data_IF_655187191311
#
_entry.id   IF_655187191311
#
_cell.length_a   1.000
_cell.length_b   1.000
_cell.length_c   1.000
_cell.angle_alpha   90.00
_cell.angle_beta   90.00
_cell.angle_gamma   90.00
#
_symmetry.space_group_name_H-M   'P 1'
#
loop_
_entity.id
_entity.type
_entity.pdbx_description
1 polymer ?
#
# COMPACT_ATOMS: atom_id res chain seq x y z
N UNK A 1 11.76 -18.06 25.42
CA UNK A 1 11.67 -16.48 25.66
C UNK A 1 13.40 -16.03 25.66
N UNK A 2 13.98 -16.02 25.01
CA UNK A 2 15.42 -15.25 24.56
C UNK A 2 15.73 -14.02 25.62
N UNK A 3 17.00 -14.18 26.51
CA UNK A 3 17.54 -12.57 26.99
C UNK A 3 17.26 -11.42 25.94
N UNK A 4 17.57 -11.50 25.06
CA UNK A 4 17.14 -10.45 23.75
C UNK A 4 15.67 -10.06 23.85
N UNK A 5 15.05 -11.09 23.89
CA UNK A 5 12.93 -11.06 23.63
C UNK A 5 12.67 -10.43 24.64
N UNK A 6 13.47 -11.15 25.91
CA UNK A 6 13.10 -10.14 26.91
C UNK A 6 12.97 -8.51 27.56
N UNK A 7 14.66 -8.47 27.01
CA UNK A 7 14.76 -6.77 26.67
C UNK A 7 14.17 -6.33 25.86
N UNK A 8 13.68 -6.76 24.65
CA UNK A 8 12.86 -6.01 24.28
C UNK A 8 11.05 -5.89 24.69
N UNK A 9 10.66 -6.70 25.30
CA UNK A 9 9.86 -6.54 25.86
C UNK A 9 9.93 -5.49 27.25
N UNK A 10 10.67 -5.56 27.78
CA UNK A 10 10.79 -4.62 29.12
C UNK A 10 10.70 -3.20 28.37
N UNK A 11 11.47 -2.99 27.38
CA UNK A 11 11.89 -1.81 26.63
C UNK A 11 10.53 -0.88 25.93
N UNK A 12 9.75 -1.93 25.72
CA UNK A 12 7.90 -1.75 25.07
C UNK A 12 7.24 -1.54 25.91
N UNK A 13 7.56 -1.96 27.45
CA UNK A 13 6.54 -1.91 28.80
C UNK A 13 6.83 -0.52 29.08
N UNK A 14 8.46 0.06 29.46
CA UNK A 14 8.74 1.70 29.53
C UNK A 14 8.47 2.41 28.97
N UNK A 15 8.49 2.15 27.31
CA UNK A 15 8.23 3.45 26.33
C UNK A 15 6.41 3.39 26.14
N UNK A 16 5.65 2.55 26.98
CA UNK A 16 4.43 2.65 25.96
C UNK A 16 3.27 3.71 26.13
N UNK A 17 4.23 5.03 26.73
CA UNK A 17 3.26 6.41 26.36
C UNK A 17 4.19 6.77 25.82
N UNK A 18 5.58 6.61 25.16
CA UNK A 18 6.03 7.71 23.76
C UNK A 18 5.61 6.87 22.38
N UNK A 19 4.72 5.49 22.87
CA UNK A 19 4.85 5.27 21.69
C UNK A 19 3.32 6.09 21.33
N UNK A 20 2.83 6.35 22.35
CA UNK A 20 1.38 7.10 21.50
C UNK A 20 1.87 8.37 21.09
N UNK A 21 2.45 9.29 22.08
CA UNK A 21 2.77 10.30 22.01
C UNK A 21 3.49 10.40 20.82
N UNK A 22 4.24 9.45 19.88
CA UNK A 22 4.93 9.84 18.67
C UNK A 22 3.96 9.80 17.57
N UNK A 23 3.14 8.80 17.60
CA UNK A 23 1.80 8.60 16.95
C UNK A 23 1.40 9.34 16.78
N UNK A 24 0.41 10.23 18.40
CA UNK A 24 0.23 11.70 18.03
C UNK A 24 0.61 12.59 17.53
N UNK A 25 1.90 12.59 17.60
CA UNK A 25 2.66 14.14 17.40
C UNK A 25 2.55 13.52 15.42
N UNK A 26 3.08 12.93 14.79
CA UNK A 26 2.94 12.47 13.55
C UNK A 26 1.21 12.32 13.38
N UNK A 27 0.36 12.07 13.79
CA UNK A 27 -1.21 12.51 13.50
C UNK A 27 -1.64 13.53 13.38
N UNK A 28 -1.25 14.64 14.18
CA UNK A 28 -1.51 15.63 14.25
C UNK A 28 -0.92 16.72 13.00
N UNK A 29 -0.13 16.48 12.73
CA UNK A 29 0.90 16.90 11.66
C UNK A 29 1.35 15.94 10.44
N UNK A 30 0.18 16.01 9.71
CA UNK A 30 0.24 15.06 8.71
C UNK A 30 0.77 15.73 7.03
N UNK A 31 1.74 15.26 6.54
CA UNK A 31 2.02 15.75 5.59
C UNK A 31 1.84 14.68 4.11
N UNK A 32 1.25 15.65 2.78
CA UNK A 32 1.00 14.63 1.64
C UNK A 32 2.09 13.87 0.97
N UNK A 33 1.91 13.10 0.47
CA UNK A 33 2.95 12.48 -0.53
C UNK A 33 4.07 13.28 -1.24
N UNK A 34 5.25 13.02 -0.86
CA UNK A 34 6.54 14.17 -0.86
C UNK A 34 6.50 15.12 -0.55
N UNK A 35 5.97 14.99 0.60
CA UNK A 35 6.00 16.15 0.98
C UNK A 35 6.22 15.86 2.49
N UNK A 36 6.38 15.18 2.81
CA UNK A 36 6.55 14.32 4.57
C UNK A 36 8.26 14.98 4.97
N UNK A 37 8.39 15.96 5.03
CA UNK A 37 9.52 16.78 5.45
C UNK A 37 9.82 16.74 6.91
N UNK A 38 8.52 17.32 7.48
CA UNK A 38 8.62 17.18 8.93
C UNK A 38 8.75 15.80 9.89
N UNK A 39 8.07 14.85 8.67
CA UNK A 39 7.92 13.29 9.62
C UNK A 39 9.08 12.87 9.67
N UNK A 40 9.86 13.24 8.15
CA UNK A 40 11.55 12.69 8.01
C UNK A 40 12.33 13.33 8.96
N UNK A 41 11.73 14.65 9.39
CA UNK A 41 12.87 15.26 10.05
C UNK A 41 12.93 14.53 11.84
N UNK A 42 11.80 14.90 11.89
CA UNK A 42 11.20 14.14 13.42
C UNK A 42 11.88 13.01 13.73
N UNK A 43 11.51 11.64 12.41
CA UNK A 43 11.82 9.96 12.66
C UNK A 43 13.81 9.95 13.03
N UNK A 44 14.34 11.14 12.20
CA UNK A 44 15.49 10.99 11.79
C UNK A 44 16.10 12.19 13.23
N UNK A 45 15.75 12.77 14.06
CA UNK A 45 16.12 12.89 15.14
C UNK A 45 15.99 12.14 16.68
N UNK A 46 14.74 11.19 16.42
CA UNK A 46 15.05 10.33 17.37
C UNK A 46 15.67 9.20 17.53
N UNK A 47 15.70 8.63 15.79
CA UNK A 47 17.18 8.10 15.56
C UNK A 47 18.81 8.29 16.28
N UNK A 48 18.61 9.56 15.54
CA UNK A 48 20.00 10.16 15.76
C UNK A 48 20.22 10.09 17.28
N UNK A 49 19.16 11.10 18.42
CA UNK A 49 19.41 10.99 19.45
C UNK A 49 19.44 9.77 20.36
N UNK A 50 18.98 8.49 19.84
CA UNK A 50 19.92 7.07 20.30
C UNK A 50 21.07 6.53 19.48
N UNK A 51 22.03 7.35 18.80
CA UNK A 51 23.06 7.20 18.44
C UNK A 51 23.15 6.56 17.20
N UNK A 52 21.83 6.87 16.22
CA UNK A 52 21.93 5.95 15.06
C UNK A 52 22.35 7.16 14.10
N UNK A 53 22.65 6.82 12.95
CA UNK A 53 22.98 7.33 11.92
C UNK A 53 22.23 7.18 10.53
N UNK A 54 21.02 7.63 10.91
CA UNK A 54 19.81 7.53 9.46
C UNK A 54 20.25 8.30 8.48
N UNK A 55 19.82 8.12 7.31
CA UNK A 55 20.36 8.88 5.60
C UNK A 55 18.98 9.29 5.30
N UNK A 56 18.72 10.42 4.76
CA UNK A 56 17.74 11.04 3.63
C UNK A 56 17.68 10.16 2.70
N UNK A 57 16.75 10.01 2.13
CA UNK A 57 16.49 9.59 0.87
C UNK A 57 16.57 10.96 -0.22
N UNK A 58 16.93 11.02 -1.39
CA UNK A 58 16.85 11.51 -2.45
C UNK A 58 15.88 12.53 -2.33
N UNK A 59 15.31 13.89 -2.77
CA UNK A 59 14.59 14.55 -2.46
C UNK A 59 14.11 15.23 -1.22
N UNK A 60 14.49 14.30 0.12
CA UNK A 60 14.53 15.20 0.91
C UNK A 60 13.43 14.64 2.31
N UNK A 61 12.69 13.61 1.38
CA UNK A 61 11.38 12.68 2.07
C UNK A 61 11.66 11.42 2.33
N UNK A 62 11.37 10.65 3.76
CA UNK A 62 12.22 9.75 3.29
C UNK A 62 13.36 9.20 4.15
N UNK A 63 13.58 8.22 4.57
CA UNK A 63 14.83 7.62 5.14
C UNK A 63 15.13 6.46 5.15
N UNK A 64 16.99 5.85 5.20
CA UNK A 64 17.06 4.72 5.17
C UNK A 64 18.12 4.81 6.89
N UNK A 65 17.79 4.00 7.66
CA UNK A 65 18.93 3.91 8.88
C UNK A 65 19.42 2.37 9.19
N UNK A 66 20.80 1.94 9.63
CA UNK A 66 21.10 0.67 9.56
C UNK A 66 21.72 0.58 11.02
N UNK A 67 21.39 -1.00 10.97
CA UNK A 67 21.54 -0.90 13.04
C UNK A 67 22.03 -2.20 12.50
N UNK A 68 23.13 -2.46 13.80
CA UNK A 68 23.80 -4.02 14.19
C UNK A 68 25.08 -4.22 13.08
N UNK A 69 25.49 -5.42 12.78
CA UNK A 69 26.79 -5.87 12.54
C UNK A 69 26.76 -5.04 10.62
N UNK A 70 27.71 -5.08 10.24
CA UNK A 70 28.19 -5.00 9.13
C UNK A 70 27.62 -6.59 8.20
N UNK A 71 26.75 -6.30 6.88
CA UNK A 71 26.66 -7.86 6.29
C UNK A 71 25.48 -7.78 5.54
N UNK A 72 25.12 -8.83 5.31
CA UNK A 72 23.48 -9.15 4.90
C UNK A 72 22.66 -8.50 5.99
N UNK A 73 21.48 -7.75 5.21
CA UNK A 73 20.60 -6.85 6.35
C UNK A 73 19.14 -7.80 5.93
N UNK A 74 18.29 -7.93 7.29
CA UNK A 74 16.89 -7.95 7.33
C UNK A 74 16.34 -5.93 7.15
N UNK A 75 15.67 -6.03 5.64
CA UNK A 75 14.60 -5.28 5.91
C UNK A 75 13.13 -4.99 6.45
N UNK A 76 12.89 -3.92 7.54
CA UNK A 76 11.78 -3.46 7.71
C UNK A 76 11.44 -2.18 7.12
N UNK A 77 9.95 -1.87 6.93
CA UNK A 77 9.43 -0.73 6.03
C UNK A 77 8.23 -0.41 6.92
N UNK A 78 8.04 0.95 6.60
CA UNK A 78 6.86 1.61 6.95
C UNK A 78 6.85 2.96 5.82
N UNK A 79 5.92 2.85 5.45
CA UNK A 79 5.18 4.30 4.99
C UNK A 79 5.10 5.49 5.82
N UNK A 80 4.94 6.57 4.72
CA UNK A 80 4.82 8.04 6.01
C UNK A 80 4.03 8.94 5.55
N UNK A 81 3.34 9.03 4.46
CA UNK A 81 2.30 9.90 3.66
C UNK A 81 0.96 9.62 4.73
N UNK A 82 0.75 11.29 4.49
CA UNK A 82 -1.08 11.20 4.43
C UNK A 82 -1.86 11.08 3.34
N UNK A 83 -3.23 11.46 3.54
CA UNK A 83 -3.98 11.28 2.30
C UNK A 83 -4.63 12.80 2.56
N UNK A 84 -5.35 13.38 1.01
CA UNK A 84 -5.70 14.50 1.08
C UNK A 84 -7.31 14.66 1.73
N UNK A 85 -7.38 14.41 2.74
CA UNK A 85 -8.89 13.51 3.33
C UNK A 85 -9.06 14.50 4.68
N UNK A 86 -10.36 15.09 5.08
CA UNK A 86 -10.44 16.01 6.06
C UNK A 86 -11.10 15.37 7.02
N UNK A 87 -10.30 15.06 8.29
CA UNK A 87 -10.80 14.55 9.57
C UNK A 87 -11.71 14.63 10.43
N UNK A 88 -12.83 13.88 10.97
CA UNK A 88 -13.47 14.60 11.53
C UNK A 88 -13.46 13.19 12.79
N UNK A 89 -13.04 12.94 13.14
CA UNK A 89 -13.11 11.89 14.33
C UNK A 89 -12.98 12.61 16.14
N UNK A 90 -12.58 14.01 15.93
CA UNK A 90 -12.91 14.89 17.11
C UNK A 90 -11.94 14.19 18.19
N UNK A 91 -10.74 13.67 18.03
CA UNK A 91 -9.98 12.84 18.62
C UNK A 91 -8.85 14.25 19.37
N UNK A 92 -8.30 14.20 20.60
CA UNK A 92 -7.74 15.50 21.34
C UNK A 92 -6.66 15.75 20.26
N UNK A 93 -5.73 14.97 19.58
CA UNK A 93 -5.03 15.15 18.57
C UNK A 93 -5.45 15.34 16.92
N UNK A 94 -6.08 15.01 16.63
CA UNK A 94 -6.85 15.54 15.75
C UNK A 94 -6.10 16.25 14.41
N UNK A 95 -5.73 16.03 13.43
CA UNK A 95 -5.03 17.04 12.49
C UNK A 95 -5.03 18.47 12.55
N UNK A 96 -3.99 19.15 12.57
CA UNK A 96 -3.97 20.15 12.85
C UNK A 96 -3.96 20.83 10.98
N UNK A 97 -3.79 19.99 10.11
CA UNK A 97 -3.56 20.58 8.57
C UNK A 97 -5.04 20.25 8.33
N UNK A 98 -5.88 21.22 8.05
CA UNK A 98 -7.07 21.30 7.29
C UNK A 98 -6.89 20.45 6.02
N UNK A 99 -7.54 19.51 5.65
CA UNK A 99 -8.28 19.07 4.39
C UNK A 99 -6.84 17.22 4.10
N UNK A 100 -6.29 17.46 5.79
CA UNK A 100 -5.08 16.50 5.23
C UNK A 100 -5.07 15.78 6.63
N UNK A 101 -4.93 14.30 6.51
CA UNK A 101 -5.10 13.11 7.83
C UNK A 101 -4.41 12.09 7.34
N UNK A 102 -4.23 11.32 8.27
CA UNK A 102 -3.14 9.65 8.22
C UNK A 102 -4.94 8.94 8.61
N UNK A 103 -5.56 8.91 7.32
CA UNK A 103 -6.50 7.63 7.35
C UNK A 103 -6.39 6.64 6.65
N UNK A 104 -5.01 6.51 6.54
CA UNK A 104 -4.57 5.58 6.38
C UNK A 104 -3.96 4.31 7.55
N UNK A 105 -3.43 5.11 8.40
CA UNK A 105 -2.35 4.46 9.82
C UNK A 105 -1.01 4.13 9.57
N UNK A 106 -0.84 5.08 8.66
CA UNK A 106 0.72 5.77 8.16
C UNK A 106 1.33 6.18 9.43
N UNK A 107 0.83 6.83 9.67
CA UNK A 107 1.36 7.70 11.30
C UNK A 107 1.51 6.17 12.47
N UNK A 108 0.85 5.36 12.29
CA UNK A 108 0.63 4.10 13.20
C UNK A 108 2.13 2.98 12.69
N UNK A 109 2.10 3.09 11.66
CA UNK A 109 3.52 2.20 10.54
C UNK A 109 4.62 3.33 10.95
N UNK A 110 4.81 4.27 10.88
CA UNK A 110 5.86 5.15 11.06
C UNK A 110 5.88 5.39 12.63
N UNK A 111 5.55 5.21 13.68
CA UNK A 111 5.86 4.82 14.74
C UNK A 111 6.51 3.57 15.06
N UNK A 112 5.69 2.66 15.06
CA UNK A 112 6.12 1.05 15.13
C UNK A 112 7.23 0.60 14.56
N UNK A 113 7.32 1.42 13.35
CA UNK A 113 9.54 0.98 12.40
C UNK A 113 10.14 2.33 14.00
N UNK A 114 10.14 3.33 13.86
CA UNK A 114 10.62 4.38 14.21
C UNK A 114 10.98 3.12 16.04
N UNK A 115 9.90 2.92 16.67
CA UNK A 115 10.20 2.17 17.99
C UNK A 115 10.67 1.06 17.69
N UNK A 116 10.72 -0.16 16.98
CA UNK A 116 11.43 -0.81 16.58
C UNK A 116 12.97 -0.64 16.41
N UNK A 117 13.25 0.13 15.73
CA UNK A 117 14.55 0.91 15.68
C UNK A 117 15.02 1.23 16.77
N UNK A 118 14.36 2.20 18.00
CA UNK A 118 14.79 2.23 19.47
C UNK A 118 15.10 1.25 20.17
N UNK A 119 14.32 0.09 20.21
CA UNK A 119 14.50 -0.69 20.76
C UNK A 119 15.27 -1.66 20.36
N UNK A 120 15.54 -1.76 19.23
CA UNK A 120 17.14 -2.69 18.51
C UNK A 120 18.47 -1.93 19.06
N UNK A 121 18.57 -0.69 19.07
CA UNK A 121 19.46 -0.31 19.24
C UNK A 121 19.54 0.43 20.91
N UNK A 122 18.60 -0.50 21.86
CA UNK A 122 19.01 -0.89 22.97
C UNK A 122 19.73 -1.69 23.71
N UNK A 123 19.68 -2.58 22.83
CA UNK A 123 20.70 -4.07 22.93
C UNK A 123 21.48 -3.79 22.58
N UNK A 124 22.99 -4.48 23.45
CA UNK A 124 24.37 -4.64 23.61
C UNK A 124 24.76 -5.03 21.92
N UNK A 125 24.49 -6.34 21.77
CA UNK A 125 24.39 -6.50 20.31
C UNK A 125 23.21 -6.87 19.55
N UNK A 126 23.33 -7.06 18.32
CA UNK A 126 22.63 -7.96 17.34
C UNK A 126 23.52 -8.64 16.34
N UNK A 127 22.53 -10.13 16.34
CA UNK A 127 23.48 -11.15 15.60
C UNK A 127 23.63 -10.72 13.91
N UNK A 128 21.87 -10.18 13.34
CA UNK A 128 22.31 -9.73 12.42
C UNK A 128 21.61 -8.22 11.72
N UNK A 129 22.33 -7.80 10.50
CA UNK A 129 22.14 -6.30 10.14
C UNK A 129 20.74 -6.24 10.24
N UNK A 130 19.96 -5.18 10.61
CA UNK A 130 18.43 -4.64 10.49
C UNK A 130 18.82 -2.88 9.60
N UNK A 131 17.98 -2.90 8.48
CA UNK A 131 18.07 -1.33 7.86
C UNK A 131 16.38 -1.79 7.87
N UNK A 132 16.09 -0.14 8.48
CA UNK A 132 14.59 0.72 8.52
C UNK A 132 14.71 1.92 6.96
N UNK A 133 13.13 1.21 6.54
CA UNK A 133 13.15 2.27 5.32
C UNK A 133 12.10 2.84 5.67
N UNK A 134 11.98 4.00 6.13
CA UNK A 134 11.05 5.26 6.21
C UNK A 134 10.51 5.64 4.53
N UNK A 135 9.49 4.83 4.23
CA UNK A 135 9.10 5.30 2.73
C UNK A 135 8.30 6.45 2.50
N UNK A 136 8.47 7.50 1.54
CA UNK A 136 7.30 8.80 1.39
C UNK A 136 6.63 7.93 0.16
N UNK A 137 5.49 8.17 -0.27
CA UNK A 137 4.45 8.70 -0.79
C UNK A 137 4.11 7.47 -1.22
N UNK A 138 3.60 6.53 -0.72
CA UNK A 138 2.60 5.22 -0.93
C UNK A 138 1.82 5.71 -1.52
N UNK A 139 0.83 6.48 -1.24
CA UNK A 139 -0.71 7.01 -1.09
C UNK A 139 -0.87 7.51 -3.19
N UNK A 140 0.02 7.74 -3.65
CA UNK A 140 0.07 8.10 -5.08
C UNK A 140 0.82 7.53 -5.78
N UNK A 141 0.25 7.22 -7.00
CA UNK A 141 0.59 5.71 -8.06
C UNK A 141 2.09 6.59 -9.07
N UNK A 142 3.58 6.03 -9.43
CA UNK A 142 3.42 4.41 -9.10
C UNK A 142 4.33 4.29 -7.50
N UNK A 143 4.14 5.55 -6.56
CA UNK A 143 5.06 5.32 -5.37
C UNK A 143 6.26 5.25 -5.22
N UNK A 144 6.41 5.64 -3.71
CA UNK A 144 7.85 6.35 -3.47
C UNK A 144 8.75 4.78 -3.28
N UNK A 145 7.94 4.16 -3.26
CA UNK A 145 9.12 2.49 -3.15
C UNK A 145 9.79 2.40 -4.15
N UNK A 146 9.77 3.07 -5.56
CA UNK A 146 10.34 2.73 -6.75
C UNK A 146 12.12 3.61 -6.23
N UNK A 147 11.39 5.01 -6.13
CA UNK A 147 12.68 5.95 -5.59
C UNK A 147 13.72 5.02 -4.22
N UNK A 148 12.71 4.81 -3.51
CA UNK A 148 13.92 4.24 -2.33
C UNK A 148 14.37 3.24 -2.82
N UNK A 149 14.21 2.50 -3.96
CA UNK A 149 14.92 1.23 -4.59
C UNK A 149 15.93 1.76 -5.27
N UNK A 150 15.44 2.67 -6.47
CA UNK A 150 16.46 3.13 -6.90
C UNK A 150 17.61 3.96 -5.91
N UNK A 151 17.40 4.58 -4.82
CA UNK A 151 18.33 5.01 -3.95
C UNK A 151 19.15 4.14 -3.06
N UNK A 152 18.82 2.74 -3.26
CA UNK A 152 19.90 1.67 -2.98
C UNK A 152 19.52 0.93 -1.39
N UNK A 153 17.95 1.66 -1.22
CA UNK A 153 17.32 0.83 0.39
C UNK A 153 17.08 -0.57 0.05
N UNK A 154 17.95 -1.05 -1.05
CA UNK A 154 17.87 -2.22 -0.97
C UNK A 154 18.82 -3.58 -0.87
N UNK A 155 20.07 -2.66 -1.15
CA UNK A 155 21.87 -3.20 -1.36
C UNK A 155 21.80 -3.81 -0.02
N UNK A 156 22.25 -4.64 -0.01
CA UNK A 156 22.79 -5.97 0.78
C UNK A 156 21.56 -6.50 1.93
N UNK A 157 20.21 -6.05 1.55
CA UNK A 157 19.24 -6.59 1.99
C UNK A 157 18.96 -7.78 1.52
N UNK A 158 18.33 -9.22 2.31
CA UNK A 158 18.61 -10.49 2.08
C UNK A 158 17.01 -10.52 2.10
N UNK A 159 16.26 -10.30 2.70
CA UNK A 159 14.84 -10.26 3.23
C UNK A 159 13.83 -8.64 2.89
N UNK A 160 13.23 -8.67 2.74
CA UNK A 160 12.20 -7.08 3.70
C UNK A 160 10.57 -7.94 4.05
N UNK A 161 10.23 -6.88 5.18
CA UNK A 161 8.95 -6.91 6.24
C UNK A 161 8.48 -5.89 6.12
N UNK A 162 7.16 -5.51 5.97
CA UNK A 162 5.88 -4.32 6.46
C UNK A 162 5.01 -4.85 6.85
N UNK A 163 4.31 -3.94 7.95
CA UNK A 163 3.19 -4.09 8.72
C UNK A 163 2.13 -2.87 7.90
N UNK A 164 0.39 -3.28 7.81
CA UNK A 164 -0.19 -2.86 7.47
C UNK A 164 -1.55 -2.66 8.37
N UNK A 165 -1.85 -1.80 8.76
CA UNK A 165 -2.98 -1.65 9.74
C UNK A 165 -4.25 -2.09 9.53
N UNK A 166 -5.06 -2.88 9.72
CA UNK A 166 -6.62 -3.44 9.24
C UNK A 166 -7.42 -3.69 10.30
N UNK A 167 -8.69 -2.28 10.07
CA UNK A 167 -9.64 -2.39 11.17
C UNK A 167 -10.48 -3.17 11.44
N UNK A 168 -10.52 -4.52 10.62
CA UNK A 168 -11.29 -5.75 10.13
C UNK A 168 -10.71 -6.57 11.81
N UNK A 169 -9.44 -6.39 11.98
CA UNK A 169 -8.71 -7.20 13.26
C UNK A 169 -8.86 -6.38 14.29
N UNK A 170 -8.92 -7.40 15.24
CA UNK A 170 -8.68 -6.79 16.57
C UNK A 170 -7.77 -6.59 17.31
N UNK A 171 -7.50 -5.52 17.84
CA UNK A 171 -6.04 -5.48 18.72
C UNK A 171 -5.69 -6.35 19.31
N UNK A 172 -4.19 -6.81 18.75
CA UNK A 172 -3.40 -8.00 19.29
C UNK A 172 -3.53 -9.24 18.35
N UNK A 173 -4.21 -9.11 17.17
CA UNK A 173 -4.08 -9.90 15.94
C UNK A 173 -3.43 -9.43 14.99
N UNK A 174 -2.71 -10.18 14.39
CA UNK A 174 -2.15 -9.98 13.25
C UNK A 174 -2.53 -10.88 11.69
N UNK A 175 -3.13 -10.60 10.89
CA UNK A 175 -3.20 -11.11 9.98
C UNK A 175 -2.40 -11.41 8.69
N UNK A 176 -2.08 -12.86 8.39
CA UNK A 176 -0.85 -13.40 7.33
C UNK A 176 -2.13 -14.26 6.58
N UNK A 177 -1.20 -14.06 5.68
CA UNK A 177 -1.24 -15.45 4.03
C UNK A 177 0.11 -15.54 3.47
N UNK A 178 0.14 -16.72 2.76
CA UNK A 178 1.62 -16.84 2.13
C UNK A 178 0.15 -16.26 0.59
N UNK A 179 0.97 -16.37 -0.11
CA UNK A 179 1.00 -15.55 -1.50
C UNK A 179 0.47 -14.18 -1.71
N UNK A 180 -0.58 -13.61 -2.72
CA UNK A 180 -1.13 -12.61 -2.75
C UNK A 180 -1.75 -12.20 -1.44
N UNK A 181 -1.40 -10.93 -1.11
CA UNK A 181 -2.18 -10.46 0.05
C UNK A 181 -3.29 -9.16 -0.32
N UNK A 182 -2.74 -8.19 -1.19
CA UNK A 182 -3.20 -7.22 -1.99
C UNK A 182 -3.20 -7.53 -3.63
N UNK A 183 -3.85 -6.74 -4.06
CA UNK A 183 -3.74 -6.67 -5.40
C UNK A 183 -3.33 -5.46 -6.32
N UNK A 184 -2.70 -5.92 -7.25
CA UNK A 184 -2.29 -4.85 -8.63
C UNK A 184 -3.56 -3.95 -9.08
N UNK A 185 -3.16 -2.94 -9.13
CA UNK A 185 -3.46 -1.77 -9.06
C UNK A 185 -3.38 -0.58 -11.12
N UNK A 186 -4.06 -1.26 -11.73
CA UNK A 186 -3.67 -0.68 -13.19
C UNK A 186 -5.10 0.18 -13.28
N UNK A 187 -4.62 1.18 -14.18
CA UNK A 187 -5.65 2.40 -14.32
C UNK A 187 -5.87 2.28 -16.15
N UNK A 188 -7.24 2.29 -17.12
CA UNK A 188 -7.61 2.10 -18.40
C UNK A 188 -7.98 3.38 -18.46
N UNK A 189 -7.77 4.52 -19.89
CA UNK A 189 -8.55 5.37 -19.90
C UNK A 189 -8.59 5.18 -21.50
N UNK A 190 -9.81 4.93 -22.22
CA UNK A 190 -10.26 4.94 -23.50
C UNK A 190 -10.55 6.33 -23.81
N UNK A 191 -10.39 7.18 -24.75
CA UNK A 191 -10.67 7.94 -25.55
C UNK A 191 -11.23 7.63 -26.91
N UNK A 192 -12.61 8.26 -27.24
CA UNK A 192 -13.44 8.14 -28.89
C UNK A 192 -13.48 8.97 -29.54
N UNK A 193 -12.91 9.12 -30.79
CA UNK A 193 -13.49 10.41 -31.53
C UNK A 193 -14.26 10.22 -32.86
N UNK A 194 -15.21 10.23 -33.15
CA UNK A 194 -16.22 10.51 -33.91
C UNK A 194 -16.84 11.89 -34.58
N UNK A 195 -16.88 11.74 -35.93
CA UNK A 195 -17.23 13.12 -36.69
C UNK A 195 -18.23 13.82 -36.28
N UNK A 196 -19.01 12.90 -35.09
CA UNK A 196 -20.78 13.33 -35.19
C UNK A 196 -21.47 13.59 -36.07
N UNK A 197 -22.89 13.89 -36.08
CA UNK A 197 -24.38 13.59 -36.58
C UNK A 197 -25.37 13.78 -35.84
N UNK A 198 -26.12 13.43 -37.02
CA UNK A 198 -27.67 13.73 -36.39
C UNK A 198 -28.14 12.26 -36.11
N UNK A 199 -28.64 11.64 -34.53
CA UNK A 199 -28.67 10.17 -34.09
C UNK A 199 -29.91 9.37 -35.66
N UNK A 200 -30.49 9.90 -36.11
CA UNK A 200 -31.19 9.31 -37.26
C UNK A 200 -31.10 9.06 -38.57
N UNK A 201 -29.25 9.20 -38.75
CA UNK A 201 -28.35 8.76 -40.47
C UNK A 201 -27.11 8.37 -39.63
N UNK A 202 -27.25 7.46 -38.52
CA UNK A 202 -25.72 6.47 -38.17
C UNK A 202 -25.03 6.01 -39.28
N UNK A 203 -25.73 5.80 -40.32
CA UNK A 203 -24.84 5.05 -41.27
C UNK A 203 -23.90 6.07 -41.87
N UNK A 204 -24.34 7.96 -41.90
CA UNK A 204 -23.07 8.51 -42.25
C UNK A 204 -22.41 9.41 -41.66
N UNK A 205 -22.24 8.39 -40.49
CA UNK A 205 -20.87 8.89 -39.46
C UNK A 205 -20.71 7.17 -38.46
N UNK A 206 -20.05 7.71 -37.07
CA UNK A 206 -19.70 6.71 -36.78
C UNK A 206 -20.19 6.80 -35.71
N UNK A 207 -21.01 6.00 -35.36
CA UNK A 207 -21.81 5.93 -33.30
C UNK A 207 -20.93 5.58 -32.54
N UNK A 208 -20.36 7.18 -31.87
CA UNK A 208 -19.22 6.61 -30.97
C UNK A 208 -19.77 6.25 -29.59
N UNK A 209 -21.48 6.82 -28.77
CA UNK A 209 -22.11 6.24 -28.13
C UNK A 209 -22.22 4.76 -28.18
N UNK A 210 -22.85 4.21 -29.16
CA UNK A 210 -23.18 2.80 -28.87
C UNK A 210 -21.17 2.25 -29.33
N UNK A 211 -20.42 2.47 -29.96
CA UNK A 211 -18.65 1.90 -29.45
C UNK A 211 -18.57 2.05 -27.79
N UNK A 212 -18.61 3.15 -26.67
CA UNK A 212 -18.46 3.24 -25.44
C UNK A 212 -19.32 1.86 -25.16
N UNK A 213 -20.68 2.01 -25.02
CA UNK A 213 -21.19 0.57 -24.88
C UNK A 213 -21.06 -0.57 -25.14
N UNK A 214 -20.35 -1.02 -26.40
CA UNK A 214 -19.82 -2.17 -26.54
C UNK A 214 -18.62 -2.35 -25.86
N UNK A 215 -17.79 -1.17 -25.48
CA UNK A 215 -16.48 -1.38 -24.52
C UNK A 215 -16.88 -1.69 -23.22
N UNK A 216 -18.05 -0.93 -23.45
CA UNK A 216 -18.20 -0.93 -21.72
C UNK A 216 -19.13 -2.66 -20.92
N UNK A 217 -19.63 -2.89 -22.05
CA UNK A 217 -20.37 -4.38 -21.64
C UNK A 217 -19.15 -5.83 -22.22
N UNK A 218 -18.77 -5.06 -23.79
CA UNK A 218 -17.30 -6.07 -23.84
C UNK A 218 -16.33 -6.49 -23.28
N UNK A 219 -15.15 -5.67 -23.20
CA UNK A 219 -14.28 -5.69 -22.36
C UNK A 219 -14.08 -6.31 -21.11
N UNK A 220 -14.89 -6.32 -20.27
CA UNK A 220 -15.12 -7.44 -18.83
C UNK A 220 -15.33 -8.47 -19.30
N UNK A 221 -16.45 -8.82 -20.47
CA UNK A 221 -17.11 -9.83 -20.74
C UNK A 221 -16.04 -10.83 -21.32
N UNK A 222 -15.46 -9.97 -22.57
CA UNK A 222 -14.35 -11.07 -22.82
C UNK A 222 -12.99 -11.41 -21.82
N UNK A 223 -12.46 -10.72 -21.12
CA UNK A 223 -11.34 -10.34 -20.21
C UNK A 223 -11.56 -11.99 -19.17
N UNK A 224 -13.50 -11.78 -18.51
CA UNK A 224 -13.13 -12.86 -17.78
C UNK A 224 -13.34 -13.96 -18.79
N UNK A 225 -13.10 -14.47 -19.41
CA UNK A 225 -12.89 -15.99 -20.15
C UNK A 225 -11.47 -15.74 -20.85
N UNK A 226 -10.66 -15.08 -21.06
CA UNK A 226 -9.38 -15.18 -21.34
C UNK A 226 -8.07 -15.52 -20.30
N UNK A 227 -8.77 -14.77 -19.26
CA UNK A 227 -8.47 -14.98 -17.99
C UNK A 227 -8.58 -16.61 -17.12
N UNK A 228 -7.67 -17.15 -15.86
CA UNK A 228 -8.14 -17.97 -14.94
C UNK A 228 -8.82 -17.02 -13.86
N UNK A 229 -10.07 -17.43 -13.63
CA UNK A 229 -10.94 -16.62 -12.48
C UNK A 229 -10.59 -16.98 -11.53
N UNK A 230 -9.46 -17.92 -10.82
CA UNK A 230 -8.65 -18.32 -9.57
C UNK A 230 -8.14 -16.87 -9.44
N UNK A 231 -7.42 -15.99 -10.31
CA UNK A 231 -6.69 -14.81 -10.27
C UNK A 231 -7.06 -13.85 -9.69
N UNK A 232 -8.65 -13.56 -9.46
CA UNK A 232 -9.33 -12.45 -9.07
C UNK A 232 -9.30 -11.48 -9.45
N UNK A 233 -8.68 -11.54 -11.27
CA UNK A 233 -9.06 -10.60 -11.76
C UNK A 233 -10.06 -9.60 -12.05
N UNK A 234 -10.37 -8.43 -11.89
CA UNK A 234 -11.10 -7.39 -12.15
C UNK A 234 -11.34 -6.46 -13.06
N UNK A 235 -11.99 -6.05 -14.25
CA UNK A 235 -12.22 -4.47 -14.27
C UNK A 235 -13.23 -3.92 -14.62
N UNK A 236 -13.34 -3.08 -13.85
CA UNK A 236 -14.66 -1.88 -13.48
C UNK A 236 -14.46 -0.79 -14.44
N UNK A 237 -15.29 -0.36 -14.92
CA UNK A 237 -15.46 1.31 -15.17
C UNK A 237 -15.85 2.33 -14.45
N UNK A 238 -14.98 3.16 -13.78
CA UNK A 238 -15.33 4.02 -13.14
C UNK A 238 -16.49 5.66 -13.19
N UNK A 239 -15.92 6.03 -14.95
CA UNK A 239 -16.31 7.06 -15.49
C UNK A 239 -16.61 6.35 -17.21
N UNK A 240 -18.13 7.26 -17.46
CA UNK A 240 -18.28 7.65 -18.95
C UNK A 240 -18.80 8.66 -19.22
N UNK A 241 -18.03 9.37 -20.42
CA UNK A 241 -18.32 11.17 -20.55
C UNK A 241 -18.44 10.81 -22.11
N UNK A 242 -19.95 11.53 -22.59
CA UNK A 242 -19.84 11.22 -23.80
C UNK A 242 -21.51 11.97 -24.09
N UNK A 243 -20.93 13.09 -24.94
CA UNK A 243 -23.13 13.82 -25.24
C UNK A 243 -23.73 14.59 -24.71
N UNK A 244 -24.09 15.51 -25.42
CA UNK A 244 -25.38 16.07 -24.37
C UNK A 244 -26.82 16.18 -24.90
N UNK A 245 -27.33 16.10 -26.17
CA UNK A 245 -28.39 15.94 -26.23
C UNK A 245 -28.83 14.29 -27.27
N UNK A 246 -30.55 14.58 -26.82
CA UNK A 246 -30.86 13.29 -27.27
C UNK A 246 -30.64 12.82 -28.97
N UNK A 247 -30.21 13.75 -30.13
CA UNK A 247 -30.81 13.80 -31.45
C UNK A 247 -29.14 14.27 -32.00
N UNK A 248 -28.34 13.90 -31.41
CA UNK A 248 -26.94 14.22 -31.78
C UNK A 248 -25.64 13.23 -31.15
N UNK A 249 -25.23 12.49 -32.30
CA UNK A 249 -23.95 11.42 -32.23
C UNK A 249 -22.58 12.53 -31.45
N UNK A 250 -22.12 12.49 -30.48
CA UNK A 250 -21.27 13.61 -30.03
C UNK A 250 -19.90 12.81 -30.31
N UNK A 251 -19.14 14.28 -30.69
CA UNK A 251 -17.40 13.92 -31.56
C UNK A 251 -16.60 13.35 -30.85
N UNK A 252 -16.95 13.41 -29.36
CA UNK A 252 -15.95 12.90 -28.46
C UNK A 252 -16.20 11.97 -27.50
N UNK A 253 -15.84 11.27 -26.65
CA UNK A 253 -16.32 10.69 -25.66
C UNK A 253 -15.31 9.76 -24.73
N UNK A 254 -15.18 9.37 -23.35
CA UNK A 254 -14.03 9.25 -22.63
C UNK A 254 -14.43 7.79 -21.81
N UNK A 255 -13.80 6.62 -21.21
CA UNK A 255 -14.10 6.28 -20.57
C UNK A 255 -12.54 6.02 -19.57
N UNK A 256 -12.76 5.87 -18.00
CA UNK A 256 -11.86 5.00 -17.27
C UNK A 256 -12.19 4.49 -16.30
N UNK A 257 -11.46 3.59 -15.98
CA UNK A 257 -11.50 2.18 -15.21
C UNK A 257 -10.17 2.05 -15.03
N UNK A 258 -10.59 0.95 -13.58
CA UNK A 258 -9.68 0.38 -13.42
C UNK A 258 -9.36 -1.16 -13.28
N UNK A 259 -8.46 -2.01 -13.50
CA UNK A 259 -8.04 -3.49 -13.81
C UNK A 259 -7.23 -3.80 -12.77
N UNK A 260 -7.82 -4.54 -11.77
CA UNK A 260 -7.07 -5.18 -10.52
C UNK A 260 -6.90 -6.76 -10.50
N UNK A 261 -5.96 -7.42 -10.40
CA UNK A 261 -5.78 -8.69 -10.30
C UNK A 261 -4.82 -8.84 -8.77
N UNK A 262 -5.18 -10.51 -8.62
CA UNK A 262 -4.22 -11.10 -7.70
C UNK A 262 -2.58 -11.76 -7.27
N UNK A 263 -2.58 -12.20 -8.82
CA UNK A 263 -1.96 -12.72 -9.64
C UNK A 263 -0.82 -12.01 -10.71
N UNK A 264 0.56 -12.07 -10.52
CA UNK A 264 1.47 -11.40 -10.88
C UNK A 264 1.72 -11.76 -12.40
N UNK A 265 1.72 -13.00 -12.69
CA UNK A 265 1.68 -13.70 -14.09
C UNK A 265 0.39 -12.60 -15.15
N UNK A 266 -0.55 -13.22 -14.24
CA UNK A 266 -1.83 -12.46 -15.22
C UNK A 266 -1.44 -10.99 -15.21
N UNK A 267 -1.00 -10.35 -13.96
CA UNK A 267 -0.81 -8.80 -14.44
C UNK A 267 0.20 -8.28 -15.91
N UNK A 268 1.20 -9.48 -15.43
CA UNK A 268 2.10 -8.92 -17.07
C UNK A 268 1.54 -9.17 -18.00
N UNK A 269 0.44 -9.98 -18.02
CA UNK A 269 -0.61 -10.13 -19.40
C UNK A 269 -1.52 -9.05 -19.80
N UNK A 270 -1.92 -8.43 -18.68
CA UNK A 270 -3.29 -7.63 -18.61
C UNK A 270 -3.32 -6.55 -19.57
N UNK A 271 -2.09 -5.51 -19.90
CA UNK A 271 -2.17 -4.50 -20.96
C UNK A 271 -2.13 -4.92 -22.54
N UNK A 272 -1.40 -5.71 -22.90
CA UNK A 272 -1.58 -6.40 -24.01
C UNK A 272 -3.15 -7.11 -24.58
N UNK A 273 -3.74 -7.49 -23.56
CA UNK A 273 -4.78 -8.58 -23.88
C UNK A 273 -6.20 -7.43 -23.60
N UNK A 274 -5.81 -6.36 -22.73
CA UNK A 274 -6.96 -5.73 -22.95
C UNK A 274 -6.45 -4.66 -24.09
N UNK A 275 -5.52 -4.20 -24.92
CA UNK A 275 -5.54 -3.79 -25.82
C UNK A 275 -5.90 -4.23 -26.75
N UNK A 276 -5.71 -5.77 -27.16
CA UNK A 276 -6.18 -6.58 -28.26
C UNK A 276 -7.76 -6.94 -28.08
N UNK A 277 -8.49 -6.72 -27.01
CA UNK A 277 -10.15 -6.92 -27.18
C UNK A 277 -10.84 -5.69 -27.05
N UNK A 278 -9.63 -4.34 -26.62
CA UNK A 278 -10.53 -3.20 -27.17
C UNK A 278 -10.46 -3.07 -28.91
N UNK A 279 -9.31 -3.43 -29.18
CA UNK A 279 -9.16 -3.06 -31.15
C UNK A 279 -10.46 -3.66 -31.71
N UNK A 280 -10.21 -5.11 -30.88
CA UNK A 280 -11.19 -6.54 -31.68
C UNK A 280 -12.88 -5.38 -31.42
N UNK A 281 -13.14 -4.89 -29.90
CA UNK A 281 -14.95 -4.62 -30.07
C UNK A 281 -14.90 -2.98 -31.10
N UNK A 282 -14.07 -2.53 -31.23
CA UNK A 282 -14.27 -1.41 -31.95
C UNK A 282 -13.73 -1.53 -33.47
N UNK A 283 -13.59 -2.52 -33.78
CA UNK A 283 -13.09 -2.44 -35.10
C UNK A 283 -14.11 -2.52 -35.88
N UNK A 284 -15.21 -3.24 -35.85
CA UNK A 284 -16.59 -3.21 -36.63
C UNK A 284 -17.29 -1.78 -36.30
N UNK A 285 -16.97 -0.77 -35.28
CA UNK A 285 -17.59 0.50 -34.98
C UNK A 285 -16.91 1.62 -36.07
N UNK A 286 -15.90 1.79 -36.65
CA UNK A 286 -15.10 2.84 -37.45
C UNK A 286 -15.10 3.54 -36.43
N UNK A 287 -15.02 4.05 -35.21
CA UNK A 287 -14.49 4.89 -34.27
C UNK A 287 -12.77 4.83 -34.14
N UNK A 288 -12.44 5.80 -34.29
CA UNK A 288 -11.09 6.16 -33.85
C UNK A 288 -11.22 6.25 -32.42
N UNK A 289 -10.00 5.49 -31.63
CA UNK A 289 -10.02 5.86 -30.68
C UNK A 289 -8.45 6.03 -29.88
N UNK A 290 -8.05 6.18 -28.88
CA UNK A 290 -6.84 6.08 -27.96
C UNK A 290 -6.93 5.53 -26.57
N UNK A 291 -6.32 4.46 -26.50
CA UNK A 291 -6.17 3.54 -25.65
C UNK A 291 -4.68 3.92 -24.22
N UNK A 292 -4.98 4.40 -23.50
CA UNK A 292 -3.59 4.86 -22.08
C UNK A 292 -3.93 4.00 -21.19
N UNK A 293 -3.42 2.93 -21.35
CA UNK A 293 -2.83 1.81 -19.72
C UNK A 293 -1.82 2.59 -18.99
N UNK A 294 -2.16 3.31 -17.67
CA UNK A 294 -1.38 2.69 -16.95
C UNK A 294 -1.05 1.72 -15.79
N UNK A 295 -0.02 1.28 -15.85
CA UNK A 295 0.44 -0.11 -15.09
C UNK A 295 0.16 1.22 -13.70
N UNK A 296 -0.04 0.61 -12.56
CA UNK A 296 0.33 0.68 -11.04
C UNK A 296 1.13 0.34 -10.81
N UNK A 297 0.88 -0.36 -9.49
CA UNK A 297 1.34 -1.65 -8.89
C UNK A 297 1.47 -2.90 -9.17
N UNK A 298 2.61 -3.79 -8.94
CA UNK A 298 2.01 -5.43 -9.16
C UNK A 298 1.16 -5.69 -7.97
N UNK A 299 0.66 -6.51 -7.87
CA UNK A 299 0.24 -7.43 -6.20
C UNK A 299 1.42 -7.29 -4.80
N UNK A 300 0.88 -7.29 -4.05
CA UNK A 300 2.20 -7.97 -3.09
C UNK A 300 1.76 -9.34 -2.79
N UNK A 301 2.72 -10.15 -3.22
CA UNK A 301 2.91 -11.75 -3.01
C UNK A 301 3.96 -12.00 -2.33
N UNK A 302 3.38 -12.04 -0.96
CA UNK A 302 4.47 -13.18 0.30
C UNK A 302 4.79 -14.18 -0.40
N UNK A 303 6.55 -14.48 0.02
CA UNK A 303 7.29 -15.83 -0.21
C UNK A 303 6.60 -16.33 0.96
N UNK A 304 6.51 -17.65 0.89
CA UNK A 304 6.63 -18.92 1.53
C UNK A 304 7.41 -18.29 3.27
N UNK A 305 8.67 -18.93 2.78
CA UNK A 305 9.85 -18.67 3.75
C UNK A 305 9.81 -17.34 4.31
N UNK A 306 9.18 -16.33 4.03
CA UNK A 306 9.37 -14.89 5.10
C UNK A 306 8.31 -14.81 5.62
N UNK A 307 6.83 -15.46 5.01
CA UNK A 307 5.73 -15.47 6.00
C UNK A 307 6.07 -16.40 7.00
N UNK A 308 6.92 -18.14 7.14
CA UNK A 308 7.15 -18.41 8.66
C UNK A 308 7.77 -17.55 9.07
N UNK A 309 8.51 -16.74 8.74
CA UNK A 309 9.49 -16.19 9.69
C UNK A 309 8.60 -14.84 10.27
N UNK A 310 7.75 -14.45 9.89
CA UNK A 310 6.51 -13.66 10.45
C UNK A 310 5.53 -14.30 11.42
N UNK A 311 5.19 -15.47 10.81
CA UNK A 311 4.77 -16.69 11.87
C UNK A 311 5.18 -16.62 12.98
N UNK A 312 6.34 -17.20 12.90
CA UNK A 312 6.97 -17.08 14.36
C UNK A 312 7.06 -15.84 15.13
N UNK A 313 7.43 -14.74 14.33
CA UNK A 313 7.24 -13.56 15.33
C UNK A 313 6.25 -12.95 15.58
N UNK A 314 5.02 -13.32 15.33
CA UNK A 314 3.29 -13.20 15.83
C UNK A 314 3.81 -14.03 16.46
N UNK A 315 4.05 -15.30 17.18
CA UNK A 315 3.88 -16.06 18.29
C UNK A 315 4.04 -15.44 19.44
N UNK A 316 5.30 -14.85 19.22
CA UNK A 316 5.55 -13.99 20.52
C UNK A 316 4.56 -13.00 21.02
N UNK A 317 3.37 -12.56 20.25
CA UNK A 317 2.72 -11.48 20.64
C UNK A 317 1.80 -12.34 21.87
N UNK A 318 1.40 -14.29 21.47
CA UNK A 318 0.45 -14.83 22.12
C UNK A 318 -0.16 -16.16 21.14
N UNK A 319 -0.52 -17.05 21.47
CA UNK A 319 -0.99 -17.85 20.75
C UNK A 319 -2.31 -17.98 20.14
N UNK A 320 -2.77 -16.92 20.30
CA UNK A 320 -3.98 -16.07 19.49
C UNK A 320 -3.79 -15.14 18.53
N UNK A 321 -2.57 -15.05 18.24
CA UNK A 321 -2.11 -13.62 17.86
C UNK A 321 -2.23 -13.14 16.38
N UNK A 322 -1.75 -14.86 15.87
CA UNK A 322 -1.91 -15.31 14.05
C UNK A 322 -3.80 -15.32 13.65
N UNK A 323 -4.00 -14.88 12.66
CA UNK A 323 -5.85 -14.63 12.17
C UNK A 323 -5.11 -15.06 10.90
N UNK A 324 -5.86 -15.41 9.99
CA UNK A 324 -6.05 -15.49 8.80
C UNK A 324 -6.80 -14.18 8.57
N UNK A 325 -6.18 -13.48 6.84
CA UNK A 325 -6.58 -12.50 6.41
C UNK A 325 -6.67 -12.96 5.08
N UNK A 326 -8.27 -12.69 4.41
CA UNK A 326 -8.15 -12.23 3.07
C UNK A 326 -7.43 -11.33 1.85
N UNK A 327 -7.51 -11.81 0.70
CA UNK A 327 -6.71 -10.72 -0.09
C UNK A 327 -7.20 -9.34 0.00
N UNK A 328 -6.79 -8.29 -0.08
CA UNK A 328 -7.38 -7.13 -0.15
C UNK A 328 -7.58 -6.68 -1.45
N UNK A 329 -8.50 -6.27 -2.22
CA UNK A 329 -8.84 -5.57 -3.28
C UNK A 329 -7.87 -3.97 -3.93
N UNK A 330 -7.25 -3.69 -3.02
CA UNK A 330 -6.47 -2.31 -2.71
C UNK A 330 -4.67 -2.65 -3.33
N UNK A 331 -4.13 -1.56 -3.81
CA UNK A 331 -3.07 -1.97 -4.32
C UNK A 331 -1.95 -1.45 -3.34
N UNK A 332 -0.72 -1.41 -3.62
CA UNK A 332 0.14 -1.30 -1.90
C UNK A 332 1.83 -1.05 -3.05
N UNK A 333 2.46 -0.38 -2.71
CA UNK A 333 3.40 0.06 -3.57
C UNK A 333 4.81 -0.68 -2.98
N UNK A 334 4.81 -1.34 -1.92
CA UNK A 334 5.52 -2.36 -1.12
C UNK A 334 5.83 -3.74 -1.93
N UNK A 335 5.00 -4.42 -3.04
CA UNK A 335 5.21 -5.03 -3.87
C UNK A 335 6.39 -4.48 -5.12
N UNK A 336 6.88 -2.91 -5.20
CA UNK A 336 8.69 -3.21 -5.59
C UNK A 336 9.34 -3.71 -4.92
N UNK A 337 9.52 -3.48 -3.98
CA UNK A 337 10.73 -4.19 -3.30
C UNK A 337 10.50 -5.71 -3.12
N UNK A 338 9.15 -6.44 -3.17
CA UNK A 338 9.19 -7.70 -3.49
C UNK A 338 9.87 -8.33 -5.53
N UNK A 339 9.63 -7.34 -5.72
CA UNK A 339 10.28 -7.50 -7.37
C UNK A 339 11.70 -7.48 -7.20
N UNK A 340 12.50 -7.70 -6.52
CA UNK A 340 13.68 -7.53 -5.98
C UNK A 340 14.18 -8.57 -4.86
N UNK A 341 13.27 -8.20 -3.99
CA UNK A 341 13.93 -9.59 -2.35
C UNK A 341 12.93 -10.35 -2.02
N UNK A 342 12.85 -11.42 -1.67
CA UNK A 342 12.46 -12.15 -1.13
C UNK A 342 11.35 -10.98 0.25
N UNK A 343 10.36 -11.42 0.60
CA UNK A 343 9.77 -10.41 1.66
C UNK A 343 8.37 -10.64 2.14
N UNK A 344 7.31 -10.51 3.03
CA UNK A 344 6.52 -10.95 3.25
C UNK A 344 5.60 -9.52 4.26
N UNK A 345 4.05 -8.63 3.85
CA UNK A 345 3.70 -8.41 4.74
C UNK A 345 2.57 -8.40 5.35
N UNK A 346 2.28 -8.01 6.62
CA UNK A 346 1.16 -8.64 7.48
C UNK A 346 0.63 -7.30 7.95
N UNK A 347 -0.98 -7.51 8.33
CA UNK A 347 -1.95 -7.10 8.89
C UNK A 347 -2.59 -7.10 10.17
N UNK A 348 -1.35 -5.89 10.57
CA UNK A 348 -2.04 -5.31 12.10
C UNK A 348 -3.39 -5.32 12.94
N UNK A 349 -4.08 -5.84 13.45
CA UNK A 349 -5.57 -5.63 13.88
C UNK A 349 -5.17 -4.18 15.07
N UNK A 350 -5.93 -3.33 14.39
CA UNK A 350 -6.12 -2.27 15.39
C UNK A 350 -7.85 -1.70 15.52
N UNK A 351 -8.47 -2.47 15.08
CA UNK A 351 -10.05 -2.46 15.97
C UNK A 351 -9.70 -3.13 17.86
N UNK A 352 -10.68 -2.09 18.57
CA UNK A 352 -10.58 -1.99 20.11
C UNK A 352 -10.95 -3.34 20.37
N UNK A 353 -11.91 -4.23 19.73
CA UNK A 353 -12.24 -5.06 20.13
C UNK A 353 -14.38 -4.69 20.28
N UNK A 354 -14.67 -3.37 20.10
CA UNK A 354 -16.31 -3.14 20.48
C UNK A 354 -16.10 -1.59 20.11
N UNK A 355 -17.39 -1.25 19.82
CA UNK A 355 -17.83 -0.13 19.12
C UNK A 355 -17.54 -0.56 17.44
N UNK A 356 -18.22 0.80 16.24
CA UNK A 356 -17.48 0.52 14.80
C UNK A 356 -16.01 0.52 14.88
N UNK A 357 -16.60 -0.85 13.39
CA UNK A 357 -15.31 -0.53 13.03
C UNK A 357 -14.87 0.23 11.62
N UNK A 358 -13.98 1.32 11.78
CA UNK A 358 -13.88 2.13 11.43
C UNK A 358 -12.79 1.93 10.02
N UNK A 359 -13.27 2.14 9.01
CA UNK A 359 -12.64 1.65 7.49
C UNK A 359 -11.09 3.02 7.24
N UNK A 360 -10.30 2.21 6.95
CA UNK A 360 -9.53 3.10 5.82
C UNK A 360 -9.92 4.29 5.02
N UNK A 361 -9.31 5.27 4.91
CA UNK A 361 -9.41 6.14 3.91
C UNK A 361 -10.78 6.74 3.84
N UNK A 362 -11.60 6.98 5.16
CA UNK A 362 -12.65 7.44 5.74
C UNK A 362 -12.10 8.49 6.87
N UNK A 363 -13.12 9.79 7.04
CA UNK A 363 -12.68 10.64 7.69
C UNK A 363 -12.74 10.28 9.30
N UNK A 364 -13.38 9.55 9.23
CA UNK A 364 -13.47 8.82 11.30
C UNK A 364 -12.99 7.57 11.49
N UNK A 365 -11.90 7.55 10.34
CA UNK A 365 -10.77 6.51 11.14
C UNK A 365 -10.16 6.75 11.86
N UNK A 366 -9.87 6.09 12.85
CA UNK A 366 -8.29 5.84 14.21
C UNK A 366 -8.73 4.38 14.70
N UNK A 367 -7.82 4.63 15.36
CA UNK A 367 -7.04 3.04 15.60
C UNK A 367 -6.96 3.18 17.41
N UNK A 368 -7.16 1.96 17.61
CA UNK A 368 -6.32 1.85 19.16
C UNK A 368 -5.36 1.50 19.25
N UNK A 369 -4.73 2.71 19.68
CA UNK A 369 -2.96 2.31 20.19
C UNK A 369 -2.08 0.99 20.77
N UNK A 370 -3.10 0.37 21.57
CA UNK A 370 -2.53 -0.78 21.78
C UNK A 370 -1.58 -1.40 20.98
N UNK A 371 -2.30 -0.95 19.70
CA UNK A 371 -1.94 -1.92 18.28
C UNK A 371 -0.10 -1.55 17.88
N UNK A 372 0.00 -1.00 18.77
CA UNK A 372 1.90 -0.10 18.44
C UNK A 372 2.30 -0.90 19.26
N UNK A 373 2.18 -1.35 20.15
CA UNK A 373 3.28 -2.54 21.12
C UNK A 373 3.43 -3.90 20.23
N UNK A 374 2.18 -4.10 19.77
CA UNK A 374 1.85 -5.27 19.36
C UNK A 374 2.50 -5.27 17.70
N UNK A 375 2.98 -4.19 17.00
CA UNK A 375 3.40 -4.08 15.94
C UNK A 375 5.08 -4.10 15.95
N UNK A 376 5.25 -3.28 17.44
CA UNK A 376 6.83 -3.39 17.83
C UNK A 376 7.33 -4.75 18.16
N UNK A 377 6.54 -5.48 18.95
CA UNK A 377 6.78 -6.80 19.49
C UNK A 377 7.08 -7.94 17.98
N UNK A 378 6.17 -7.41 17.05
CA UNK A 378 6.37 -8.32 15.80
C UNK A 378 7.49 -8.45 15.21
N UNK A 379 7.90 -6.68 14.79
CA UNK A 379 9.10 -6.39 14.30
C UNK A 379 10.47 -6.64 14.59
N UNK A 380 10.42 -6.06 15.72
CA UNK A 380 11.70 -6.60 16.43
C UNK A 380 11.65 -7.93 16.50
N UNK A 381 10.47 -9.03 16.57
CA UNK A 381 10.63 -10.47 16.40
C UNK A 381 11.30 -10.84 14.95
N UNK A 382 10.89 -10.09 14.14
CA UNK A 382 11.47 -10.51 12.90
C UNK A 382 13.38 -10.26 12.80
N UNK A 383 13.32 -8.80 13.10
CA UNK A 383 14.65 -8.82 13.28
C UNK A 383 15.73 -9.25 14.22
N UNK A 384 15.22 -10.20 14.94
CA UNK A 384 16.25 -10.59 15.82
C UNK A 384 16.23 -12.41 15.38
N UNK A 385 15.25 -12.74 14.35
CA UNK A 385 15.21 -14.23 13.91
C UNK A 385 14.70 -13.85 12.52
N UNK A 386 15.44 -13.10 11.84
CA UNK A 386 15.21 -13.31 10.45
C UNK A 386 15.17 -14.54 9.26
N UNK A 387 15.44 -15.83 9.85
CA UNK A 387 15.49 -17.04 9.27
C UNK A 387 14.22 -18.20 9.46
#
# INVERSE_FOLDING_TARGET
MSSREAAIDRWIQAHTEDLSLWRRHIHAHPELARREFATTAFVMEQLSAAGLSPKPLPGGTGLICDIGPDGPRVALRADMDALPLQEITGAPYTSTVPGVSHACGHDAHTTVLLATGLALASLPDLHYGVRLIFQPAEEVMPGGALDAVAAGALDGVSKIFALHCDPRLEVGQVGLRVGAITSAADTVELRLDSPGGHTSRPHLTTDLVYALGTVITGLPGMLSRRIDPRTSTVMVWGAVVAGQAPNAIPQTGMLTGTVRTGDHETWALLEPLVREIVTGLLAPTGVRFELHYRRGVPPVVNDPASTATFEKAIGRVGPTALADTAQSGGGEDFSWYLENVPGAMARLGVWSGTGPQLDIHQPTFDLDERALAVGVKVMTGIALDPN
#
